data_IF_034159696986
#
_entry.id   IF_034159696986
#
_cell.length_a   1.000
_cell.length_b   1.000
_cell.length_c   1.000
_cell.angle_alpha   90.00
_cell.angle_beta   90.00
_cell.angle_gamma   90.00
#
_symmetry.space_group_name_H-M   'P 1'
#
loop_
_entity.id
_entity.type
_entity.pdbx_description
1 polymer ?
#
# COMPACT_ATOMS: atom_id res chain seq x y z
N UNK A 1 -11.74 18.43 -9.53
CA UNK A 1 -11.73 16.77 -10.04
C UNK A 1 -12.60 15.93 -9.33
N UNK A 2 -13.74 15.46 -9.09
CA UNK A 2 -14.72 14.82 -8.30
C UNK A 2 -14.03 13.50 -7.83
N UNK A 3 -13.63 13.22 -7.31
CA UNK A 3 -12.92 11.85 -6.24
C UNK A 3 -14.30 11.47 -5.66
N UNK A 4 -14.37 10.24 -6.34
CA UNK A 4 -15.97 9.15 -5.96
C UNK A 4 -15.46 8.08 -5.59
N UNK A 5 -15.02 7.96 -4.31
CA UNK A 5 -14.97 6.82 -3.81
C UNK A 5 -15.77 6.77 -2.49
N UNK A 6 -16.41 5.97 -2.70
CA UNK A 6 -17.62 5.68 -1.25
C UNK A 6 -16.52 5.96 0.07
N UNK A 7 -17.04 6.64 1.12
CA UNK A 7 -16.17 7.00 2.92
C UNK A 7 -15.97 5.31 2.85
N UNK A 8 -17.31 4.43 2.68
CA UNK A 8 -16.46 3.11 3.03
C UNK A 8 -15.38 2.36 2.41
N UNK A 9 -15.45 2.57 1.12
CA UNK A 9 -14.71 2.29 0.15
C UNK A 9 -12.74 2.76 0.52
N UNK A 10 -13.23 3.94 0.96
CA UNK A 10 -11.94 4.57 1.18
C UNK A 10 -11.63 4.18 2.82
N UNK A 11 -12.26 3.60 3.99
CA UNK A 11 -11.74 3.66 5.05
C UNK A 11 -11.16 1.79 4.70
N UNK A 12 -12.17 0.96 3.68
CA UNK A 12 -11.36 -0.35 3.53
C UNK A 12 -10.09 -0.43 3.02
N UNK A 13 -9.49 0.60 1.94
CA UNK A 13 -8.49 0.23 1.68
C UNK A 13 -7.60 1.00 2.39
N UNK A 14 -7.96 2.11 2.94
CA UNK A 14 -7.17 2.30 4.24
C UNK A 14 -6.50 1.35 5.20
N UNK A 15 -7.53 0.81 5.46
CA UNK A 15 -7.43 -0.13 6.79
C UNK A 15 -6.46 -1.63 5.76
N UNK A 16 -6.63 -1.96 4.85
CA UNK A 16 -5.82 -2.45 3.76
C UNK A 16 -4.72 -2.24 3.67
N UNK A 17 -4.29 -0.98 3.71
CA UNK A 17 -2.22 -0.45 3.42
C UNK A 17 -2.04 -0.52 5.06
N UNK A 18 -3.20 -0.01 6.28
CA UNK A 18 -1.99 -0.48 7.56
C UNK A 18 -1.97 -1.93 7.69
N UNK A 19 -2.82 -2.85 7.18
CA UNK A 19 -2.42 -3.84 7.72
C UNK A 19 -0.93 -4.38 6.67
N UNK A 20 -1.47 -3.98 5.39
CA UNK A 20 -0.23 -4.34 4.56
C UNK A 20 1.11 -4.07 4.87
N UNK A 21 1.37 -2.45 5.37
CA UNK A 21 2.70 -1.87 6.19
C UNK A 21 3.17 -2.66 7.26
N UNK A 22 2.02 -3.12 8.47
CA UNK A 22 1.96 -3.89 9.42
C UNK A 22 3.08 -5.54 8.74
N UNK A 23 2.04 -6.05 7.84
CA UNK A 23 2.63 -7.21 7.33
C UNK A 23 4.03 -7.43 7.00
N UNK A 24 4.35 -5.98 6.25
CA UNK A 24 5.66 -5.62 5.87
C UNK A 24 6.72 -5.74 6.60
N UNK A 25 6.48 -5.03 7.92
CA UNK A 25 7.14 -4.76 8.97
C UNK A 25 7.36 -5.79 9.60
N UNK A 26 6.55 -7.12 9.78
CA UNK A 26 6.50 -7.73 10.41
C UNK A 26 7.56 -9.14 9.46
N UNK A 27 7.30 -9.07 8.12
CA UNK A 27 8.31 -9.59 7.31
C UNK A 27 9.73 -9.46 7.06
N UNK A 28 9.63 -7.92 7.01
CA UNK A 28 11.18 -7.35 7.36
C UNK A 28 11.87 -7.98 8.83
N UNK A 29 11.18 -7.76 9.90
CA UNK A 29 11.77 -8.52 11.05
C UNK A 29 12.13 -10.00 11.38
N UNK A 30 11.47 -10.32 10.71
CA UNK A 30 11.56 -12.25 10.12
C UNK A 30 12.82 -12.36 9.47
N UNK A 31 12.88 -11.53 8.17
CA UNK A 31 14.23 -11.48 7.63
C UNK A 31 15.42 -11.02 8.32
N UNK A 32 15.60 -9.94 9.44
CA UNK A 32 16.32 -9.80 10.03
C UNK A 32 16.75 -10.88 11.17
N UNK A 33 15.88 -11.47 12.00
CA UNK A 33 16.03 -12.60 12.79
C UNK A 33 16.78 -13.95 12.15
N UNK A 34 16.36 -14.03 10.82
CA UNK A 34 16.93 -15.32 9.91
C UNK A 34 18.33 -15.08 9.08
N UNK A 35 19.09 -14.10 9.60
CA UNK A 35 20.14 -12.93 9.08
C UNK A 35 20.24 -13.54 7.49
N UNK A 36 19.17 -13.15 7.04
CA UNK A 36 18.48 -13.05 5.42
C UNK A 36 19.61 -11.53 4.87
N UNK A 37 20.54 -12.10 4.07
CA UNK A 37 21.75 -11.15 3.55
C UNK A 37 21.01 -10.31 2.68
N UNK A 38 21.46 -8.94 2.95
CA UNK A 38 20.96 -7.89 2.28
C UNK A 38 20.92 -7.70 0.88
N UNK A 39 20.43 -9.11 0.13
CA UNK A 39 20.45 -9.02 -1.24
C UNK A 39 18.98 -8.83 -1.81
N UNK A 40 18.43 -9.53 -3.33
CA UNK A 40 17.87 -9.13 -3.90
C UNK A 40 16.12 -9.66 -2.88
N UNK A 41 16.44 -10.43 -1.72
CA UNK A 41 15.19 -11.06 -0.93
C UNK A 41 14.57 -9.71 -0.80
N UNK A 42 15.18 -8.86 0.03
CA UNK A 42 14.51 -7.35 0.40
C UNK A 42 13.71 -6.87 0.03
N UNK A 43 13.47 -7.16 -1.61
CA UNK A 43 12.31 -7.10 -2.45
C UNK A 43 11.38 -7.27 -1.88
N UNK A 44 10.88 -8.31 -1.29
CA UNK A 44 9.85 -8.57 -0.69
C UNK A 44 8.97 -7.79 -0.03
N UNK A 45 9.49 -7.79 1.60
CA UNK A 45 9.42 -6.42 2.41
C UNK A 45 9.12 -5.30 1.75
N UNK A 46 10.51 -4.88 0.91
CA UNK A 46 10.05 -3.33 0.05
C UNK A 46 9.00 -3.35 -0.94
N UNK A 47 8.65 -4.46 -1.27
CA UNK A 47 6.88 -4.69 -2.52
C UNK A 47 5.83 -4.27 -1.57
N UNK A 48 5.93 -5.40 0.03
CA UNK A 48 4.75 -4.99 0.55
C UNK A 48 4.46 -4.06 1.20
N UNK A 49 5.53 -3.00 1.77
CA UNK A 49 5.55 -1.46 2.23
C UNK A 49 5.23 -0.64 1.23
N UNK A 50 5.59 -0.97 0.04
CA UNK A 50 5.43 0.18 -1.27
C UNK A 50 4.43 -0.08 -1.56
N UNK A 51 3.68 -1.26 -1.38
CA UNK A 51 2.24 -1.57 -1.89
C UNK A 51 0.98 -0.91 -0.74
N UNK A 52 1.44 -1.06 0.58
CA UNK A 52 0.54 -0.65 1.57
C UNK A 52 0.69 0.78 1.53
N UNK A 53 2.04 1.51 0.96
CA UNK A 53 1.75 2.62 1.35
C UNK A 53 1.21 3.76 0.43
N UNK A 54 1.32 3.19 -0.83
CA UNK A 54 0.26 3.34 -2.05
C UNK A 54 -1.06 3.08 -1.67
N UNK A 55 -1.36 1.99 -1.17
CA UNK A 55 -2.74 1.40 -0.99
C UNK A 55 -3.70 2.61 0.20
N UNK A 56 -2.50 3.58 1.07
CA UNK A 56 -3.03 3.87 1.78
C UNK A 56 -3.12 5.96 1.18
N UNK A 57 -2.04 6.25 0.41
CA UNK A 57 -2.12 6.99 -0.20
C UNK A 57 -3.49 7.17 -1.14
N UNK A 58 -3.75 6.48 -1.77
CA UNK A 58 -4.72 6.56 -3.12
C UNK A 58 -6.14 5.95 -2.07
N UNK A 59 -6.00 5.68 -1.03
CA UNK A 59 -7.49 5.27 -0.01
C UNK A 59 -7.38 6.79 0.44
N UNK A 60 -6.33 7.69 0.89
CA UNK A 60 -6.95 9.02 1.39
C UNK A 60 -6.87 9.89 0.40
N UNK A 61 -6.31 9.87 -0.60
CA UNK A 61 -7.38 10.99 -1.63
C UNK A 61 -7.93 10.52 -2.30
N UNK A 62 -8.85 9.11 -2.07
CA UNK A 62 -9.53 8.40 -2.72
C UNK A 62 -10.22 8.34 -4.30
N UNK A 63 -9.06 7.66 -5.04
CA UNK A 63 -8.65 7.63 -6.41
C UNK A 63 -8.05 9.07 -6.94
N UNK A 64 -7.75 10.01 -6.24
CA UNK A 64 -7.68 11.56 -7.06
C UNK A 64 -6.32 11.33 -7.87
N UNK A 65 -5.00 10.42 -7.10
CA UNK A 65 -3.75 10.71 -7.60
C UNK A 65 -3.86 9.87 -8.65
N UNK A 66 -4.64 8.37 -8.68
CA UNK A 66 -4.16 7.56 -9.77
C UNK A 66 -4.98 8.58 -10.76
N UNK A 67 -6.28 9.05 -10.65
CA UNK A 67 -6.99 9.73 -12.12
C UNK A 67 -6.18 11.00 -12.16
N UNK A 68 -5.22 12.02 -11.83
CA UNK A 68 -4.67 12.75 -11.73
C UNK A 68 -3.22 12.34 -12.79
N UNK A 69 -2.95 11.07 -12.56
CA UNK A 69 -1.96 10.41 -13.44
C UNK A 69 -2.61 10.49 -14.96
N UNK A 70 -4.07 9.90 -15.05
CA UNK A 70 -4.64 9.69 -16.68
C UNK A 70 -5.46 7.99 -16.55
N UNK A 71 -5.13 7.74 -15.14
CA UNK A 71 -5.57 6.38 -15.67
C UNK A 71 -7.42 6.24 -14.87
N UNK A 72 -8.20 5.85 -15.61
CA UNK A 72 -9.71 5.74 -15.61
C UNK A 72 -9.54 4.22 -14.58
N UNK A 73 -10.64 5.27 -13.36
CA UNK A 73 -11.11 4.11 -11.68
C UNK A 73 -12.35 4.06 -12.29
N UNK A 74 -12.90 2.90 -12.35
CA UNK A 74 -14.33 2.60 -11.79
C UNK A 74 -15.01 3.44 -10.89
N UNK A 75 -16.26 4.36 -11.31
CA UNK A 75 -17.34 4.94 -10.93
C UNK A 75 -18.01 4.65 -9.68
#
# INVERSE_FOLDING_TARGET
>A
MQCNIDAVGKAVRLKLGIMAVIAGMITSLVFIVLNINFGIEWIIPFGIIGGGVFSMIEGWAGWCVVRAIGIKTPH
#
